data_IF_379974306073
#
_entry.id   IF_379974306073
#
_cell.length_a   1.000
_cell.length_b   1.000
_cell.length_c   1.000
_cell.angle_alpha   90.00
_cell.angle_beta   90.00
_cell.angle_gamma   90.00
#
_symmetry.space_group_name_H-M   'P 1'
#
loop_
_entity.id
_entity.type
_entity.pdbx_description
1 polymer ?
#
# COMPACT_ATOMS: atom_id res chain seq x y z
N UNK A 1 60.56 -42.34 -37.62
CA UNK A 1 59.89 -43.26 -38.71
C UNK A 1 58.41 -43.28 -38.25
N UNK A 2 57.82 -42.67 -39.26
CA UNK A 2 57.46 -42.27 -40.83
C UNK A 2 56.69 -41.39 -40.83
N UNK A 3 56.91 -40.76 -41.73
CA UNK A 3 56.39 -39.44 -42.35
C UNK A 3 54.99 -40.07 -43.26
N UNK A 4 54.11 -39.04 -43.16
CA UNK A 4 52.99 -38.70 -44.18
C UNK A 4 52.30 -37.43 -44.63
N UNK A 5 53.10 -36.97 -45.60
CA UNK A 5 52.52 -35.76 -46.23
C UNK A 5 50.99 -35.61 -46.14
N UNK A 6 49.98 -35.02 -46.33
CA UNK A 6 48.81 -34.28 -46.36
C UNK A 6 49.16 -33.27 -47.92
N UNK A 7 48.10 -33.49 -48.67
CA UNK A 7 48.29 -32.91 -49.95
C UNK A 7 46.82 -31.59 -49.51
N UNK A 8 47.24 -30.44 -49.74
CA UNK A 8 46.18 -29.39 -49.89
C UNK A 8 45.87 -29.30 -50.86
N UNK A 9 44.34 -29.60 -51.28
CA UNK A 9 43.66 -29.06 -52.31
C UNK A 9 42.85 -27.26 -52.07
N UNK A 10 43.61 -26.74 -52.66
CA UNK A 10 42.31 -25.14 -52.98
C UNK A 10 41.71 -25.61 -53.67
N UNK A 11 40.27 -25.22 -52.91
CA UNK A 11 38.66 -24.66 -54.22
C UNK A 11 38.80 -23.44 -53.95
N UNK A 12 38.82 -22.68 -54.68
CA UNK A 12 38.48 -21.69 -55.16
C UNK A 12 36.79 -21.18 -55.26
N UNK A 13 36.07 -20.89 -54.11
CA UNK A 13 34.94 -20.87 -54.15
C UNK A 13 34.44 -19.19 -54.88
N UNK A 14 34.23 -19.03 -55.98
CA UNK A 14 33.52 -17.61 -56.28
C UNK A 14 32.31 -17.07 -55.55
N UNK A 15 32.52 -16.36 -54.61
CA UNK A 15 30.99 -15.45 -53.95
C UNK A 15 30.98 -14.17 -55.01
N UNK A 16 29.79 -14.46 -55.28
CA UNK A 16 28.20 -13.80 -55.97
C UNK A 16 28.05 -12.83 -54.70
N UNK A 17 28.37 -11.84 -55.08
CA UNK A 17 27.82 -10.62 -54.17
C UNK A 17 26.52 -10.08 -54.42
N UNK A 18 25.57 -10.83 -53.83
CA UNK A 18 24.26 -10.32 -53.68
C UNK A 18 23.93 -9.52 -53.35
N UNK A 19 23.34 -8.24 -53.27
CA UNK A 19 23.07 -7.08 -52.58
C UNK A 19 21.69 -7.84 -52.36
N UNK A 20 21.69 -8.45 -50.55
CA UNK A 20 20.52 -8.20 -49.80
C UNK A 20 20.23 -6.89 -48.89
N UNK A 21 18.80 -6.20 -49.88
CA UNK A 21 18.63 -5.02 -48.66
C UNK A 21 18.32 -5.19 -47.23
N UNK A 22 19.46 -4.33 -46.41
CA UNK A 22 19.17 -5.23 -45.17
C UNK A 22 17.70 -4.09 -44.56
N UNK A 23 16.83 -5.13 -44.58
CA UNK A 23 15.39 -4.88 -44.43
C UNK A 23 15.56 -4.07 -42.84
N UNK A 24 15.68 -2.88 -42.55
CA UNK A 24 15.81 -2.29 -40.94
C UNK A 24 14.57 -2.72 -40.02
N UNK A 25 14.65 -3.98 -39.62
CA UNK A 25 13.18 -4.13 -38.88
C UNK A 25 12.70 -3.16 -38.09
N UNK A 26 11.27 -2.26 -38.28
CA UNK A 26 11.25 -1.37 -37.50
C UNK A 26 11.76 -2.02 -36.29
N UNK A 27 12.44 -0.94 -35.29
CA UNK A 27 12.39 -0.77 -34.09
C UNK A 27 11.32 -0.58 -33.17
N UNK A 28 10.85 -1.40 -31.87
CA UNK A 28 10.01 -1.23 -31.15
C UNK A 28 9.33 0.44 -31.43
N UNK A 29 8.47 0.58 -32.61
CA UNK A 29 7.88 2.29 -32.18
C UNK A 29 7.51 2.27 -30.97
N UNK A 30 7.41 3.40 -30.52
CA UNK A 30 6.98 3.88 -29.50
C UNK A 30 5.84 4.39 -29.35
N UNK A 31 4.90 2.79 -29.26
CA UNK A 31 3.50 3.47 -29.33
C UNK A 31 3.06 5.01 -28.24
N UNK A 32 2.41 5.71 -28.65
CA UNK A 32 2.76 6.84 -27.80
C UNK A 32 0.92 6.35 -27.11
N UNK A 33 1.26 7.22 -26.07
CA UNK A 33 0.09 6.20 -24.64
C UNK A 33 -1.25 6.40 -25.56
N UNK A 34 -2.07 5.17 -25.81
CA UNK A 34 -3.30 5.86 -26.06
C UNK A 34 -4.58 6.30 -24.64
N UNK A 35 -4.33 7.74 -25.05
CA UNK A 35 -4.94 8.49 -24.23
C UNK A 35 -6.41 8.83 -24.68
N UNK A 36 -7.10 7.96 -25.33
CA UNK A 36 -8.58 7.67 -26.16
C UNK A 36 -9.22 7.40 -24.80
N UNK A 37 -9.99 8.59 -25.00
CA UNK A 37 -11.34 8.58 -23.63
C UNK A 37 -10.61 9.41 -22.79
N UNK A 38 -9.36 9.65 -22.26
CA UNK A 38 -9.09 10.96 -21.19
C UNK A 38 -9.96 11.47 -20.66
N UNK A 39 -10.54 12.66 -21.49
CA UNK A 39 -11.44 13.60 -21.04
C UNK A 39 -12.83 13.36 -20.61
N UNK A 40 -13.11 11.62 -20.59
CA UNK A 40 -14.35 10.97 -20.31
C UNK A 40 -14.25 10.60 -18.87
N UNK A 41 -13.24 10.57 -18.41
CA UNK A 41 -12.84 9.96 -17.18
C UNK A 41 -13.04 11.25 -16.52
N UNK A 42 -14.83 10.60 -15.25
CA UNK A 42 -14.93 11.43 -14.47
C UNK A 42 -15.06 10.03 -12.85
N UNK A 43 -14.17 10.57 -11.88
CA UNK A 43 -14.13 9.57 -10.48
C UNK A 43 -15.70 9.92 -9.63
N UNK A 44 -16.47 9.73 -9.73
CA UNK A 44 -17.95 9.51 -8.67
C UNK A 44 -17.62 9.74 -7.61
N UNK A 45 -18.38 11.14 -6.91
CA UNK A 45 -17.63 11.59 -5.68
C UNK A 45 -16.11 11.98 -5.21
N UNK A 46 -15.25 12.40 -6.24
CA UNK A 46 -14.24 13.40 -6.41
C UNK A 46 -14.82 14.86 -6.21
N UNK A 47 -13.87 15.37 -5.42
CA UNK A 47 -14.91 16.85 -5.16
C UNK A 47 -13.39 17.62 -6.20
N UNK A 48 -11.95 16.94 -6.24
CA UNK A 48 -11.24 17.59 -7.33
C UNK A 48 -10.76 16.39 -7.95
N UNK A 49 -10.47 16.35 -9.42
CA UNK A 49 -9.48 15.34 -10.36
C UNK A 49 -8.44 16.16 -11.25
N UNK A 50 -7.51 15.19 -11.71
CA UNK A 50 -6.18 15.56 -12.62
C UNK A 50 -6.14 14.47 -13.15
N UNK A 51 -6.12 14.72 -14.75
CA UNK A 51 -6.18 13.28 -15.54
C UNK A 51 -4.51 13.81 -16.24
N UNK A 52 -3.88 13.12 -16.50
CA UNK A 52 -2.49 13.01 -17.05
C UNK A 52 -2.26 11.53 -18.21
N UNK A 53 -1.87 11.52 -18.95
CA UNK A 53 -1.53 10.90 -19.90
C UNK A 53 0.39 10.46 -19.94
N UNK A 54 0.09 9.30 -19.77
CA UNK A 54 1.62 9.53 -19.13
C UNK A 54 2.33 7.75 -20.41
N UNK A 55 3.58 7.99 -20.29
CA UNK A 55 4.30 7.43 -21.53
C UNK A 55 4.54 6.06 -19.99
N UNK A 56 4.91 6.10 -19.35
CA UNK A 56 4.99 5.19 -18.27
C UNK A 56 3.96 5.43 -16.98
N UNK A 57 3.26 4.43 -16.30
CA UNK A 57 2.66 4.69 -14.92
C UNK A 57 3.38 4.08 -13.71
N UNK A 58 4.65 3.87 -14.04
CA UNK A 58 5.53 2.98 -13.28
C UNK A 58 6.41 4.33 -12.09
N UNK A 59 6.72 4.16 -10.93
CA UNK A 59 7.63 5.13 -10.02
C UNK A 59 8.73 5.75 -11.21
N UNK A 60 9.18 4.92 -12.21
CA UNK A 60 10.41 5.11 -13.01
C UNK A 60 9.50 6.88 -14.07
N UNK A 61 8.47 6.12 -14.73
CA UNK A 61 7.81 7.30 -15.43
C UNK A 61 7.44 8.62 -14.28
N UNK A 62 6.52 8.30 -13.44
CA UNK A 62 5.89 8.93 -12.61
C UNK A 62 6.91 10.19 -11.81
N UNK A 63 8.01 9.36 -11.71
CA UNK A 63 9.27 10.10 -10.49
C UNK A 63 9.54 11.47 -12.01
N UNK A 64 10.12 11.22 -13.34
CA UNK A 64 10.27 11.34 -14.42
C UNK A 64 9.29 12.49 -14.64
N UNK A 65 8.11 12.12 -14.74
CA UNK A 65 7.14 13.18 -15.38
C UNK A 65 6.47 14.13 -14.13
N UNK A 66 6.95 14.28 -12.90
CA UNK A 66 6.08 14.71 -12.01
C UNK A 66 5.05 14.25 -11.29
N UNK A 67 4.73 12.77 -11.21
CA UNK A 67 3.11 12.85 -11.14
C UNK A 67 3.41 12.16 -9.81
N UNK A 68 4.31 11.85 -9.35
CA UNK A 68 4.04 10.48 -7.56
C UNK A 68 5.38 11.77 -6.90
N UNK A 69 5.22 11.26 -5.47
CA UNK A 69 5.50 11.92 -4.48
C UNK A 69 7.12 10.58 -4.13
N UNK A 70 8.23 10.70 -4.27
CA UNK A 70 8.95 9.50 -3.67
C UNK A 70 8.58 9.41 -2.45
N UNK A 71 8.43 10.82 -1.79
CA UNK A 71 9.05 10.43 0.40
C UNK A 71 7.83 9.87 0.54
N UNK A 72 6.46 9.69 -0.02
CA UNK A 72 5.40 8.92 0.25
C UNK A 72 5.84 7.63 0.30
N UNK A 73 6.69 6.78 -0.37
CA UNK A 73 7.00 4.98 -0.14
C UNK A 73 8.96 5.48 -0.05
N UNK A 74 9.43 6.39 0.73
CA UNK A 74 10.81 6.50 1.27
C UNK A 74 10.92 5.27 2.40
N UNK A 75 12.16 4.50 2.54
CA UNK A 75 12.05 3.47 2.96
C UNK A 75 10.79 2.03 3.22
N UNK A 76 10.21 2.14 2.11
CA UNK A 76 9.50 0.73 1.73
C UNK A 76 10.02 -0.09 0.12
N UNK A 77 11.05 0.42 -0.13
CA UNK A 77 12.15 -0.17 -0.90
C UNK A 77 13.59 -1.01 -0.74
N UNK A 78 13.56 -1.81 -0.98
CA UNK A 78 15.03 -2.72 -1.04
C UNK A 78 15.65 -1.79 -1.70
N UNK A 79 17.11 -2.21 -1.05
CA UNK A 79 18.41 -1.21 -2.16
C UNK A 79 18.43 -2.34 -3.31
N UNK A 80 18.71 -2.14 -4.49
CA UNK A 80 19.35 -2.64 -5.29
C UNK A 80 17.47 -3.66 -6.19
N UNK A 81 16.66 -3.46 -5.47
CA UNK A 81 15.25 -3.70 -6.29
C UNK A 81 14.94 -3.32 -7.50
N UNK A 82 15.03 -3.78 -8.64
CA UNK A 82 15.10 -3.31 -9.96
C UNK A 82 13.58 -3.42 -10.43
N UNK A 83 12.80 -2.38 -10.22
CA UNK A 83 11.23 -2.27 -10.70
C UNK A 83 11.30 -2.53 -12.10
N UNK A 84 9.87 -3.24 -12.60
CA UNK A 84 9.78 -2.66 -14.02
C UNK A 84 8.86 -1.55 -14.40
N UNK A 85 9.30 -1.41 -15.76
CA UNK A 85 8.82 0.11 -16.35
C UNK A 85 8.33 0.01 -17.55
N UNK A 86 7.86 0.61 -18.08
CA UNK A 86 7.45 1.17 -19.89
C UNK A 86 6.07 0.55 -20.01
N UNK A 87 5.15 1.40 -19.28
CA UNK A 87 3.99 0.80 -18.98
C UNK A 87 2.91 1.96 -19.14
N UNK A 88 2.42 2.37 -20.48
CA UNK A 88 1.65 3.53 -20.98
C UNK A 88 0.73 3.70 -20.59
N UNK A 89 -0.23 5.05 -20.17
CA UNK A 89 -1.31 4.72 -19.79
C UNK A 89 -2.25 6.15 -19.13
N UNK A 90 -2.92 6.43 -18.18
CA UNK A 90 -3.80 6.93 -17.86
C UNK A 90 -3.59 7.26 -16.30
N UNK A 91 -2.97 8.53 -15.99
CA UNK A 91 -3.17 8.77 -14.62
C UNK A 91 -4.20 9.93 -13.76
N UNK A 92 -4.98 9.65 -12.75
CA UNK A 92 -5.85 10.08 -12.10
C UNK A 92 -5.88 9.96 -10.86
N UNK A 93 -5.45 12.12 -10.59
CA UNK A 93 -4.98 11.78 -9.43
C UNK A 93 -6.36 12.47 -8.94
N UNK A 94 -6.79 12.63 -7.19
CA UNK A 94 -7.80 13.75 -6.49
C UNK A 94 -7.66 13.47 -5.52
N UNK A 95 -9.21 14.35 -5.15
CA UNK A 95 -9.09 13.75 -3.68
C UNK A 95 -11.10 13.57 -3.20
N UNK A 96 -11.55 12.77 -2.71
CA UNK A 96 -12.48 13.01 -1.80
C UNK A 96 -13.07 14.37 -1.02
N UNK A 97 -14.68 14.62 -0.89
CA UNK A 97 -14.57 15.37 0.20
C UNK A 97 -14.15 14.91 1.49
N UNK A 98 -13.25 16.05 2.73
CA UNK A 98 -12.98 15.89 3.85
C UNK A 98 -12.50 16.99 4.27
N UNK A 99 -12.60 16.80 5.77
CA UNK A 99 -12.17 18.28 6.78
C UNK A 99 -10.69 18.41 6.96
N UNK A 100 -9.89 17.00 6.50
CA UNK A 100 -8.44 17.06 7.10
C UNK A 100 -7.62 17.79 6.18
N UNK A 101 -6.77 18.51 6.22
CA UNK A 101 -5.65 19.11 5.04
C UNK A 101 -3.98 18.78 5.24
N UNK A 102 -3.70 17.86 5.96
CA UNK A 102 -2.51 17.32 6.36
C UNK A 102 -1.28 16.36 4.99
N UNK A 103 -2.28 16.25 3.90
CA UNK A 103 -1.84 15.48 2.82
C UNK A 103 -1.52 16.89 1.78
N UNK A 104 0.04 17.22 1.63
CA UNK A 104 0.45 18.31 0.50
C UNK A 104 0.56 18.06 -0.70
N UNK A 105 0.58 17.01 -1.32
CA UNK A 105 0.63 16.07 -2.01
C UNK A 105 -0.27 17.15 -3.11
N UNK A 106 0.41 17.31 -4.61
CA UNK A 106 -0.37 17.99 -5.54
C UNK A 106 -0.59 19.28 -5.44
N UNK A 107 -0.07 19.98 -4.66
CA UNK A 107 -0.23 21.23 -3.92
C UNK A 107 -1.69 21.53 -3.21
N UNK A 108 -2.38 20.41 -3.24
CA UNK A 108 -3.76 20.57 -2.73
C UNK A 108 -4.03 20.94 -1.33
N UNK A 109 -2.96 20.46 -0.04
CA UNK A 109 -3.46 20.78 1.31
C UNK A 109 -4.67 19.77 1.71
N UNK A 110 -4.86 18.67 1.16
CA UNK A 110 -6.39 18.18 1.44
C UNK A 110 -5.95 16.43 1.87
N UNK A 111 -6.23 16.07 2.51
CA UNK A 111 -6.63 14.20 2.71
C UNK A 111 -7.86 13.87 2.08
N UNK A 112 -7.82 12.51 1.81
CA UNK A 112 -8.76 11.93 1.27
C UNK A 112 -8.30 11.68 -0.50
N UNK A 113 -6.77 12.07 -0.38
CA UNK A 113 -5.99 12.13 -1.73
C UNK A 113 -6.13 10.64 -2.22
N UNK A 114 -6.20 10.33 -3.51
CA UNK A 114 -6.44 8.94 -4.39
C UNK A 114 -5.55 9.08 -5.70
N UNK A 115 -4.78 8.00 -6.30
CA UNK A 115 -3.98 7.78 -7.26
C UNK A 115 -4.85 6.15 -8.13
N UNK A 116 -5.35 6.58 -9.48
CA UNK A 116 -5.86 5.97 -10.35
C UNK A 116 -4.87 5.77 -11.61
N UNK A 117 -4.94 4.60 -12.24
CA UNK A 117 -3.60 4.23 -12.84
C UNK A 117 -4.20 3.09 -13.84
N UNK A 118 -4.79 3.29 -14.48
CA UNK A 118 -5.25 2.84 -15.91
C UNK A 118 -4.23 2.34 -16.79
N UNK A 119 -3.17 1.23 -17.28
CA UNK A 119 -2.94 0.96 -18.82
C UNK A 119 -3.57 1.15 -20.09
N UNK A 120 -2.68 1.15 -21.03
CA UNK A 120 -3.17 1.35 -22.31
C UNK A 120 -3.51 -0.53 -22.18
N UNK A 121 -2.55 -1.45 -22.12
CA UNK A 121 -2.88 -2.65 -22.22
C UNK A 121 -3.64 -2.85 -20.68
N UNK A 122 -4.47 -3.27 -20.37
CA UNK A 122 -5.37 -3.82 -19.44
C UNK A 122 -5.99 -5.08 -19.72
N UNK A 123 -5.52 -5.64 -18.64
CA UNK A 123 -5.88 -7.55 -18.69
C UNK A 123 -7.40 -7.62 -17.98
N UNK A 124 -8.37 -7.08 -17.91
CA UNK A 124 -9.36 -6.84 -17.32
C UNK A 124 -9.43 -7.51 -15.85
N UNK A 125 -8.48 -6.80 -14.66
CA UNK A 125 -8.09 -6.73 -13.50
C UNK A 125 -8.08 -5.50 -12.72
N UNK A 126 -8.03 -5.80 -11.74
CA UNK A 126 -8.21 -4.17 -10.79
C UNK A 126 -7.27 -4.88 -9.77
N UNK A 127 -6.54 -3.86 -9.04
CA UNK A 127 -5.58 -3.61 -7.81
C UNK A 127 -6.35 -2.34 -7.21
N UNK A 128 -6.65 -2.50 -6.00
CA UNK A 128 -6.83 -1.27 -5.39
C UNK A 128 -5.89 -1.62 -3.51
N UNK A 129 -5.66 -0.41 -3.08
CA UNK A 129 -4.79 -0.38 -1.87
C UNK A 129 -5.03 0.86 -1.21
N UNK A 130 -4.58 0.57 0.12
CA UNK A 130 -4.96 1.52 1.28
C UNK A 130 -3.29 1.78 1.47
N UNK A 131 -2.90 2.95 1.73
CA UNK A 131 -1.54 3.17 2.10
C UNK A 131 -0.93 2.35 3.24
N UNK A 132 -0.42 2.08 3.80
CA UNK A 132 0.33 1.79 4.98
C UNK A 132 0.88 2.79 5.58
N UNK A 133 0.66 2.51 7.39
CA UNK A 133 1.36 3.42 8.29
C UNK A 133 -0.24 4.42 8.46
N UNK A 134 0.82 5.95 8.55
CA UNK A 134 -0.04 6.91 7.81
C UNK A 134 0.75 7.93 7.13
N UNK A 135 1.21 7.23 6.05
CA UNK A 135 1.61 7.58 4.26
C UNK A 135 0.51 7.97 3.27
N UNK A 136 0.90 8.40 2.22
CA UNK A 136 0.03 9.17 1.44
C UNK A 136 -0.39 7.70 0.78
N UNK A 137 -0.98 8.54 -0.57
CA UNK A 137 -1.23 7.39 -1.60
C UNK A 137 -0.64 7.16 -2.77
N UNK A 138 1.04 7.65 -2.40
CA UNK A 138 1.44 6.90 -3.65
C UNK A 138 2.38 5.86 -2.94
N UNK A 139 2.34 5.60 -1.48
CA UNK A 139 3.12 4.86 -0.65
C UNK A 139 3.41 3.41 -1.13
N UNK A 140 2.06 2.57 -2.07
CA UNK A 140 2.76 1.61 -2.50
C UNK A 140 3.00 1.24 -3.94
N UNK A 141 3.27 2.41 -4.40
CA UNK A 141 3.58 2.50 -5.65
C UNK A 141 5.14 1.55 -6.11
N UNK A 142 5.85 1.38 -5.69
CA UNK A 142 7.13 0.88 -5.64
C UNK A 142 6.79 -0.48 -5.31
N UNK A 143 6.27 -1.02 -4.36
CA UNK A 143 6.41 -2.30 -3.86
C UNK A 143 4.99 -3.12 -4.60
N UNK A 144 3.96 -2.51 -4.44
CA UNK A 144 3.05 -2.84 -5.32
C UNK A 144 2.42 -2.22 -6.86
N UNK A 145 2.27 -0.96 -6.98
CA UNK A 145 1.86 -0.68 -7.91
C UNK A 145 2.81 -0.83 -9.09
N UNK A 146 3.73 -0.93 -9.27
CA UNK A 146 4.51 -0.99 -10.42
C UNK A 146 4.37 -2.75 -10.79
N UNK A 147 4.40 -3.40 -10.13
CA UNK A 147 4.41 -4.92 -10.18
C UNK A 147 2.96 -5.49 -10.78
N UNK A 148 1.89 -4.88 -10.57
CA UNK A 148 0.81 -4.99 -11.04
C UNK A 148 -0.29 -4.35 -12.20
N UNK A 149 0.72 -3.08 -12.37
CA UNK A 149 0.63 -2.36 -13.58
C UNK A 149 1.24 -3.01 -14.49
N UNK A 150 2.73 -3.40 -14.48
CA UNK A 150 3.20 -4.37 -15.48
C UNK A 150 2.90 -5.78 -16.21
N UNK A 151 1.98 -6.30 -14.98
CA UNK A 151 1.30 -7.68 -15.46
C UNK A 151 -0.11 -7.04 -16.45
N UNK A 152 -0.20 -5.70 -16.11
CA UNK A 152 -1.69 -4.97 -17.21
C UNK A 152 -2.39 -5.14 -16.15
N UNK A 153 -2.74 -4.98 -14.71
CA UNK A 153 -3.81 -4.52 -13.96
C UNK A 153 -3.76 -2.94 -13.88
N UNK A 154 -5.07 -2.62 -13.74
CA UNK A 154 -5.39 -1.48 -13.41
C UNK A 154 -5.62 -1.20 -12.00
N UNK A 155 -4.84 0.09 -11.13
CA UNK A 155 -4.32 0.02 -9.87
C UNK A 155 -4.78 1.41 -9.27
N UNK A 156 -5.41 1.05 -8.14
CA UNK A 156 -5.81 2.67 -7.18
C UNK A 156 -5.25 2.40 -5.78
N UNK A 157 -5.21 3.68 -5.32
CA UNK A 157 -4.50 3.39 -3.83
C UNK A 157 -4.71 4.95 -3.02
N UNK A 158 -5.06 4.91 -1.81
CA UNK A 158 -5.62 6.38 -1.42
C UNK A 158 -4.31 6.45 0.16
N UNK A 159 -4.84 7.59 0.61
CA UNK A 159 -3.87 8.38 1.48
C UNK A 159 -5.02 7.29 3.08
N UNK A 160 -6.06 7.32 2.58
CA UNK A 160 -7.09 6.95 3.55
C UNK A 160 -7.65 7.78 4.41
N UNK A 161 -7.58 9.09 3.99
CA UNK A 161 -8.47 10.23 4.81
C UNK A 161 -7.54 11.04 5.52
N UNK A 162 -6.68 10.40 6.01
CA UNK A 162 -5.51 10.87 7.30
C UNK A 162 -4.26 10.75 6.91
N UNK A 163 -3.10 11.64 6.87
CA UNK A 163 -1.78 11.12 7.16
C UNK A 163 -1.31 11.70 8.56
N UNK A 164 0.09 11.57 8.80
CA UNK A 164 0.83 12.14 9.94
C UNK A 164 0.51 11.11 10.87
N UNK A 165 1.05 11.73 12.25
CA UNK A 165 1.54 11.31 13.57
C UNK A 165 0.29 11.34 14.01
N UNK A 166 -0.47 12.35 13.82
CA UNK A 166 -1.64 13.15 15.02
C UNK A 166 -3.06 11.97 13.74
N UNK A 167 -2.73 11.27 13.01
CA UNK A 167 -4.20 10.42 12.51
C UNK A 167 -5.20 9.51 13.20
N UNK A 168 -4.76 9.79 14.55
CA UNK A 168 -6.00 9.35 15.32
C UNK A 168 -6.44 10.63 15.92
N UNK A 169 -6.08 11.70 16.17
CA UNK A 169 -7.15 13.10 16.08
C UNK A 169 -7.79 13.25 14.83
N UNK A 170 -7.86 12.71 14.19
CA UNK A 170 -8.45 13.59 12.61
C UNK A 170 -9.83 12.45 12.82
N UNK A 171 -11.36 13.02 12.24
CA UNK A 171 -12.35 12.32 12.10
C UNK A 171 -13.10 12.83 13.32
N UNK A 172 -14.84 12.48 13.21
CA UNK A 172 -15.18 13.01 14.22
C UNK A 172 -15.77 12.96 15.33
N UNK A 173 -15.05 11.89 15.78
CA UNK A 173 -15.61 10.81 17.40
C UNK A 173 -14.21 10.22 17.18
N UNK A 174 -13.97 9.59 18.71
CA UNK A 174 -13.38 8.35 19.12
C UNK A 174 -13.46 7.45 17.93
N UNK A 175 -12.27 6.65 17.82
CA UNK A 175 -12.47 5.81 16.41
C UNK A 175 -12.42 6.29 15.14
N UNK A 176 -13.22 7.63 14.85
CA UNK A 176 -13.69 8.13 13.58
C UNK A 176 -12.31 8.04 12.46
N UNK A 177 -11.26 8.36 12.68
CA UNK A 177 -10.12 8.03 11.90
C UNK A 177 -9.72 6.84 11.34
N UNK A 178 -10.17 5.31 12.43
CA UNK A 178 -10.15 4.07 11.42
C UNK A 178 -11.65 4.18 10.85
N UNK A 179 -12.92 4.28 11.42
CA UNK A 179 -13.46 4.02 10.55
C UNK A 179 -13.80 4.85 9.02
N UNK A 180 -13.08 6.00 9.05
CA UNK A 180 -12.30 6.20 7.82
C UNK A 180 -11.74 5.95 7.08
N UNK A 181 -10.53 5.52 7.23
CA UNK A 181 -9.64 4.66 6.82
C UNK A 181 -10.68 3.56 6.29
N UNK A 182 -11.50 2.65 6.51
CA UNK A 182 -12.49 1.56 6.03
C UNK A 182 -13.13 2.19 4.92
N UNK A 183 -13.67 3.58 5.25
CA UNK A 183 -14.60 4.06 4.33
C UNK A 183 -13.83 4.56 3.07
N UNK A 184 -12.95 5.04 3.24
CA UNK A 184 -12.08 6.20 1.80
C UNK A 184 -12.22 4.66 1.42
N UNK A 185 -11.56 3.26 1.44
CA UNK A 185 -10.90 2.55 0.47
C UNK A 185 -11.99 2.04 -0.06
N UNK A 186 -13.42 1.49 0.90
CA UNK A 186 -14.57 1.48 -0.10
C UNK A 186 -14.90 2.21 -1.41
N UNK A 187 -15.09 3.23 -0.87
CA UNK A 187 -15.49 4.56 -1.72
C UNK A 187 -14.18 4.52 -2.75
N UNK A 188 -12.82 4.26 -2.41
CA UNK A 188 -12.12 4.41 -3.95
C UNK A 188 -12.36 3.34 -4.77
N UNK A 189 -12.99 2.40 -4.24
CA UNK A 189 -13.16 0.85 -4.68
C UNK A 189 -14.25 0.94 -5.70
N UNK A 190 -15.03 1.52 -5.18
CA UNK A 190 -16.35 1.59 -5.68
C UNK A 190 -16.10 2.83 -7.08
N UNK A 191 -15.62 3.87 -6.40
CA UNK A 191 -15.56 5.00 -7.70
C UNK A 191 -14.31 4.80 -8.84
N UNK A 192 -13.30 3.37 -8.86
CA UNK A 192 -12.52 2.96 -9.80
C UNK A 192 -13.09 1.59 -10.32
N UNK A 193 -13.95 1.36 -10.05
CA UNK A 193 -14.67 -0.04 -10.98
C UNK A 193 -15.28 0.91 -11.79
N UNK A 194 -16.04 2.22 -11.55
CA UNK A 194 -16.71 2.72 -12.25
C UNK A 194 -15.57 3.85 -13.34
N UNK A 195 -14.61 3.96 -12.85
CA UNK A 195 -13.56 5.09 -13.85
C UNK A 195 -13.09 3.56 -14.50
N UNK A 196 -12.86 2.42 -14.12
CA UNK A 196 -12.41 1.12 -15.20
C UNK A 196 -13.58 0.93 -16.40
N UNK A 197 -14.56 0.97 -15.87
CA UNK A 197 -15.67 0.53 -16.61
C UNK A 197 -15.66 1.90 -17.63
N UNK A 198 -15.65 3.34 -17.27
CA UNK A 198 -15.37 4.54 -18.43
C UNK A 198 -13.99 4.21 -19.70
N UNK A 199 -13.23 3.92 -19.05
CA UNK A 199 -11.70 3.97 -19.70
C UNK A 199 -12.07 3.19 -21.06
N UNK A 200 -12.60 1.61 -20.58
CA UNK A 200 -12.41 -0.01 -21.26
C UNK A 200 -13.69 -0.07 -21.53
N UNK A 201 -15.09 0.24 -21.39
CA UNK A 201 -16.39 -0.05 -21.74
C UNK A 201 -16.87 -1.32 -20.83
N UNK A 202 -15.89 -1.92 -20.11
CA UNK A 202 -16.71 -2.50 -19.04
C UNK A 202 -15.86 -2.77 -17.56
N UNK A 203 -16.96 -3.32 -16.35
CA UNK A 203 -16.23 -3.08 -15.53
C UNK A 203 -15.19 -4.68 -15.40
N UNK A 204 -14.04 -4.25 -14.42
CA UNK A 204 -13.22 -5.22 -13.55
C UNK A 204 -14.21 -6.42 -13.65
N UNK A 205 -13.37 -7.47 -14.39
CA UNK A 205 -13.62 -9.08 -14.20
C UNK A 205 -13.26 -9.60 -12.84
N UNK A 206 -12.54 -8.73 -12.71
CA UNK A 206 -11.78 -9.60 -11.15
C UNK A 206 -11.23 -8.09 -10.39
N UNK A 207 -11.17 -7.94 -8.90
CA UNK A 207 -10.88 -6.64 -8.28
C UNK A 207 -10.35 -7.55 -6.65
N UNK A 208 -9.21 -6.75 -6.75
CA UNK A 208 -8.40 -7.71 -5.34
C UNK A 208 -7.48 -6.01 -4.71
N UNK A 209 -7.61 -7.21 -3.44
CA UNK A 209 -7.07 -5.83 -2.54
C UNK A 209 -5.79 -6.30 -2.04
N UNK A 210 -5.03 -5.38 -2.16
CA UNK A 210 -3.57 -5.65 -1.86
C UNK A 210 -3.12 -4.89 -0.78
N UNK A 211 -2.32 -4.88 0.38
CA UNK A 211 -1.90 -4.00 1.47
C UNK A 211 -0.73 -4.40 2.42
N UNK A 212 0.52 -3.49 2.60
CA UNK A 212 0.93 -4.16 3.65
C UNK A 212 0.85 -3.21 5.11
N UNK A 213 1.31 -3.71 6.08
CA UNK A 213 1.09 -2.97 7.33
C UNK A 213 -0.53 -2.39 7.85
N UNK A 214 -1.04 -1.16 7.87
CA UNK A 214 -1.99 -0.95 7.79
C UNK A 214 -2.79 -1.42 6.57
N UNK A 215 -2.56 -1.36 5.34
CA UNK A 215 -3.09 -1.47 4.59
C UNK A 215 -3.29 -2.85 4.56
N UNK A 216 -2.68 -3.99 5.07
CA UNK A 216 -3.10 -5.06 5.15
C UNK A 216 -3.89 -5.65 5.97
N UNK A 217 -4.27 -4.70 6.88
CA UNK A 217 -5.39 -4.39 7.98
C UNK A 217 -6.56 -4.36 6.99
N UNK A 218 -6.67 -3.17 6.31
CA UNK A 218 -7.81 -2.81 5.32
C UNK A 218 -8.13 -3.89 4.57
N UNK A 219 -6.86 -4.54 3.64
CA UNK A 219 -7.93 -5.51 2.83
C UNK A 219 -8.12 -6.72 3.77
N UNK A 220 -7.82 -7.42 5.06
CA UNK A 220 -8.58 -8.18 6.09
C UNK A 220 -10.16 -7.66 6.16
N UNK A 221 -9.82 -6.03 6.52
CA UNK A 221 -11.32 -4.93 6.91
C UNK A 221 -12.47 -5.82 5.67
N UNK A 222 -11.66 -5.30 4.41
CA UNK A 222 -12.49 -5.07 2.73
C UNK A 222 -12.97 -6.38 2.88
N UNK A 223 -12.31 -7.53 2.97
CA UNK A 223 -12.74 -8.65 2.65
C UNK A 223 -13.80 -9.19 3.41
N UNK A 224 -13.44 -8.72 4.86
CA UNK A 224 -14.92 -9.49 5.56
C UNK A 224 -15.92 -9.01 5.50
N UNK A 225 -15.65 -7.33 5.42
CA UNK A 225 -16.86 -6.45 5.59
C UNK A 225 -17.33 -6.21 4.05
N UNK A 226 -17.08 -5.98 2.82
CA UNK A 226 -17.59 -6.22 1.79
C UNK A 226 -16.63 -7.47 0.66
N UNK A 227 -17.18 -8.48 1.20
CA UNK A 227 -16.93 -9.94 0.21
C UNK A 227 -17.21 -9.90 -0.94
N UNK A 228 -18.40 -9.13 -1.18
CA UNK A 228 -18.80 -9.03 -2.78
C UNK A 228 -17.92 -7.59 -4.08
N UNK A 229 -17.35 -7.08 -3.15
CA UNK A 229 -16.56 -6.18 -3.85
C UNK A 229 -15.45 -6.91 -4.18
N UNK A 230 -14.52 -7.76 -4.03
CA UNK A 230 -13.47 -8.15 -4.33
C UNK A 230 -13.57 -9.82 -4.60
N UNK A 231 -12.40 -10.03 -5.42
CA UNK A 231 -12.47 -11.47 -5.35
C UNK A 231 -11.31 -12.24 -4.82
N UNK A 232 -10.54 -11.58 -3.77
CA UNK A 232 -9.56 -12.38 -2.95
C UNK A 232 -8.31 -10.86 -3.00
N UNK A 233 -7.46 -10.91 -1.92
CA UNK A 233 -6.97 -10.31 -1.54
C UNK A 233 -5.79 -10.81 -1.02
N UNK A 234 -4.30 -9.88 -0.76
CA UNK A 234 -2.81 -9.95 -0.25
C UNK A 234 -2.75 -9.01 1.07
N UNK A 235 -3.24 -9.69 2.13
CA UNK A 235 -2.70 -9.20 3.45
C UNK A 235 -1.27 -9.79 3.81
N UNK A 236 -0.73 -8.35 3.30
CA UNK A 236 1.35 -8.60 3.54
C UNK A 236 1.39 -7.78 4.68
N UNK A 237 1.36 -9.09 6.19
CA UNK A 237 2.42 -8.18 7.31
C UNK A 237 0.81 -7.50 8.22
N UNK A 238 -0.08 -7.76 8.10
CA UNK A 238 -1.30 -6.61 8.25
C UNK A 238 -1.66 -6.61 10.14
N UNK A 239 -1.42 -5.36 10.89
CA UNK A 239 -1.75 -4.88 11.60
C UNK A 239 -2.88 -5.65 12.06
N UNK A 240 -2.90 -6.48 13.40
CA UNK A 240 -4.20 -7.53 13.77
C UNK A 240 -4.33 -6.94 14.82
N UNK A 241 -5.94 -6.44 14.36
CA UNK A 241 -6.78 -6.29 15.35
C UNK A 241 -7.96 -6.57 15.54
N UNK A 242 -8.13 -7.41 16.88
CA UNK A 242 -8.73 -8.24 16.71
C UNK A 242 -9.80 -7.51 18.79
N UNK A 243 -11.13 -8.11 18.45
CA UNK A 243 -12.10 -7.56 19.49
C UNK A 243 -11.56 -8.52 20.69
N UNK A 244 -11.20 -9.61 20.12
CA UNK A 244 -10.81 -10.50 21.74
C UNK A 244 -9.71 -11.42 21.11
N UNK A 245 -8.77 -12.19 22.55
CA UNK A 245 -7.94 -12.58 21.81
C UNK A 245 -6.65 -11.68 21.62
N UNK A 246 -5.02 -12.28 22.16
CA UNK A 246 -4.43 -11.67 21.96
C UNK A 246 -3.91 -10.76 20.05
N UNK A 247 -3.80 -9.36 20.67
CA UNK A 247 -3.28 -8.55 19.40
C UNK A 247 -2.32 -7.51 20.06
N UNK A 248 -2.09 -6.40 19.58
CA UNK A 248 -0.98 -5.27 19.83
C UNK A 248 -1.43 -4.47 20.96
N UNK A 249 -2.82 -4.36 21.66
CA UNK A 249 -3.65 -3.33 22.49
C UNK A 249 -3.49 -4.16 23.49
N UNK A 250 -3.69 -5.62 23.68
CA UNK A 250 -3.54 -6.37 24.60
C UNK A 250 -2.35 -7.17 25.43
N UNK A 251 -1.68 -7.53 24.28
CA UNK A 251 -0.36 -8.30 25.38
C UNK A 251 0.90 -7.55 25.01
N UNK A 252 1.00 -6.54 24.20
CA UNK A 252 2.14 -5.46 24.25
C UNK A 252 2.58 -4.77 25.69
N UNK A 253 1.04 -3.91 26.06
CA UNK A 253 1.29 -3.64 27.49
C UNK A 253 2.20 -4.52 28.67
N UNK A 254 0.57 -5.52 28.49
CA UNK A 254 1.34 -6.65 29.47
C UNK A 254 3.07 -7.27 29.86
N UNK A 255 3.14 -7.33 28.53
CA UNK A 255 4.77 -7.27 27.84
C UNK A 255 5.16 -6.48 28.68
N UNK A 256 5.23 -5.23 28.30
CA UNK A 256 6.45 -4.13 28.16
C UNK A 256 5.70 -3.71 29.75
N UNK A 257 5.21 -4.16 30.90
CA UNK A 257 4.90 -3.66 32.18
C UNK A 257 6.56 -3.94 32.62
N UNK A 258 6.94 -5.30 32.65
CA UNK A 258 8.25 -5.50 32.89
C UNK A 258 9.73 -4.77 32.27
N UNK A 259 9.39 -4.11 31.15
CA UNK A 259 10.71 -3.49 30.97
C UNK A 259 10.96 -2.57 31.92
N UNK A 260 10.47 -1.53 32.29
CA UNK A 260 11.43 -0.49 33.38
C UNK A 260 12.24 -1.11 34.74
N UNK A 261 11.62 -2.32 34.87
CA UNK A 261 12.48 -2.98 35.95
C UNK A 261 13.81 -3.65 35.45
N UNK A 262 13.26 -4.32 34.24
CA UNK A 262 14.82 -4.89 33.25
C UNK A 262 15.57 -3.90 33.10
N UNK A 263 15.08 -2.60 32.53
CA UNK A 263 16.16 -1.62 31.92
C UNK A 263 17.02 -0.91 33.32
N UNK A 264 16.10 -1.02 34.21
CA UNK A 264 16.97 -0.05 35.34
C UNK A 264 18.08 -1.18 36.84
N UNK A 265 17.93 -2.41 36.36
CA UNK A 265 18.39 -3.04 37.28
C UNK A 265 19.27 -4.54 36.39
N UNK A 266 18.72 -4.80 34.88
CA UNK A 266 18.96 -6.11 34.82
C UNK A 266 18.16 -7.06 35.18
N UNK A 267 17.14 -6.57 35.99
CA UNK A 267 16.61 -7.50 36.43
C UNK A 267 16.24 -8.96 35.56
N UNK A 268 16.88 -10.06 36.20
CA UNK A 268 15.89 -11.69 35.47
C UNK A 268 14.86 -11.87 35.44
N UNK A 269 14.03 -11.45 36.15
CA UNK A 269 12.84 -12.09 36.77
C UNK A 269 11.92 -11.33 35.69
N UNK A 270 12.34 -10.18 35.72
CA UNK A 270 11.48 -9.13 34.64
C UNK A 270 11.91 -9.48 32.83
N UNK A 271 13.09 -9.60 32.88
CA UNK A 271 13.55 -10.37 31.68
C UNK A 271 12.40 -11.80 31.35
N UNK A 272 12.37 -12.45 32.23
CA UNK A 272 11.77 -13.68 31.93
C UNK A 272 10.60 -13.62 31.91
N UNK A 273 9.74 -12.32 32.58
CA UNK A 273 8.62 -12.11 32.06
C UNK A 273 8.28 -11.28 30.91
N UNK A 274 9.16 -10.99 30.01
CA UNK A 274 8.96 -10.26 28.69
C UNK A 274 9.29 -11.39 27.96
N UNK A 275 9.59 -12.36 28.01
CA UNK A 275 10.01 -13.75 27.32
C UNK A 275 8.69 -14.23 27.19
N UNK A 276 8.48 -14.61 28.54
CA UNK A 276 6.84 -15.42 28.71
C UNK A 276 5.45 -14.81 28.23
N UNK A 277 6.13 -13.59 28.35
CA UNK A 277 4.74 -12.29 28.14
C UNK A 277 4.60 -12.28 26.16
N UNK A 278 5.76 -12.95 25.28
CA UNK A 278 5.48 -13.06 23.69
C UNK A 278 6.66 -12.52 23.28
N UNK A 279 7.77 -11.78 23.70
CA UNK A 279 8.94 -11.22 23.51
C UNK A 279 10.02 -12.38 22.88
N UNK A 280 10.57 -12.01 21.70
CA UNK A 280 11.18 -13.32 21.08
C UNK A 280 13.04 -13.17 22.35
N UNK A 281 13.39 -14.34 22.45
CA UNK A 281 15.05 -13.94 22.65
C UNK A 281 15.82 -13.47 22.05
N UNK A 282 16.44 -12.88 22.40
CA UNK A 282 17.82 -11.69 21.58
C UNK A 282 17.01 -10.67 21.52
N UNK A 283 15.58 -10.59 21.63
CA UNK A 283 15.15 -9.38 20.86
C UNK A 283 15.07 -7.91 21.94
N UNK A 284 15.91 -7.97 23.04
CA UNK A 284 16.64 -7.05 24.03
C UNK A 284 16.81 -5.78 23.50
N UNK A 285 17.36 -5.82 22.15
CA UNK A 285 17.84 -4.60 21.97
C UNK A 285 16.83 -4.04 21.18
N UNK A 286 15.44 -4.11 20.90
CA UNK A 286 14.40 -3.82 20.40
C UNK A 286 13.51 -3.37 21.47
N UNK A 287 13.28 -4.11 22.70
CA UNK A 287 12.75 -3.24 23.53
C UNK A 287 12.69 -1.88 24.39
N UNK A 288 13.36 -0.94 24.34
CA UNK A 288 13.49 0.27 24.32
C UNK A 288 12.68 1.37 23.65
N UNK A 289 12.80 0.44 22.35
CA UNK A 289 12.02 1.24 21.48
C UNK A 289 10.51 0.74 21.06
N UNK A 290 10.24 -0.35 21.59
CA UNK A 290 8.80 -1.23 22.09
C UNK A 290 8.49 -0.29 23.52
N UNK A 291 9.06 -0.01 23.75
CA UNK A 291 8.32 0.55 25.38
C UNK A 291 8.11 2.48 25.23
N UNK A 292 9.45 3.03 24.25
CA UNK A 292 9.23 4.45 24.15
C UNK A 292 7.87 4.81 22.97
N UNK A 293 8.16 3.91 22.11
CA UNK A 293 7.30 4.53 20.85
C UNK A 293 5.75 3.79 20.75
N UNK A 294 5.97 2.18 21.11
CA UNK A 294 4.76 1.37 20.41
C UNK A 294 3.93 1.52 22.01
N UNK A 295 4.66 1.62 22.94
CA UNK A 295 3.59 1.60 24.56
C UNK A 295 3.03 2.85 24.38
N UNK A 296 3.96 3.60 24.71
CA UNK A 296 3.68 5.53 24.57
C UNK A 296 2.05 5.90 23.31
N UNK A 297 3.19 5.07 22.43
CA UNK A 297 2.09 5.98 21.20
C UNK A 297 0.61 5.12 21.18
N UNK A 298 0.44 3.99 22.02
CA UNK A 298 -0.56 2.81 22.25
C UNK A 298 -1.37 3.51 23.19
N UNK A 299 -1.26 3.86 24.47
CA UNK A 299 -1.76 4.45 25.48
C UNK A 299 -1.96 5.65 25.08
N UNK A 300 -1.57 6.50 23.97
CA UNK A 300 -2.29 7.77 23.52
C UNK A 300 -3.62 7.63 22.89
N UNK A 301 -3.06 6.68 21.45
CA UNK A 301 -4.43 6.36 21.16
C UNK A 301 -5.50 5.88 21.55
N UNK A 302 -5.43 5.10 22.56
CA UNK A 302 -6.28 4.16 23.27
C UNK A 302 -7.48 5.62 24.31
N UNK A 303 -6.05 6.44 24.68
CA UNK A 303 -7.08 7.11 25.62
C UNK A 303 -7.35 8.72 25.10
N UNK A 304 -6.78 8.99 23.67
CA UNK A 304 -7.48 9.94 22.85
C UNK A 304 -8.37 9.55 22.20
N UNK A 305 -8.76 8.43 21.37
CA UNK A 305 -9.37 8.08 20.65
C UNK A 305 -10.61 6.97 20.66
N UNK A 306 -10.03 5.85 21.64
CA UNK A 306 -10.92 5.20 22.17
C UNK A 306 -11.79 4.99 23.73
N UNK A 307 -11.07 5.44 24.06
CA UNK A 307 -11.47 5.51 26.07
C UNK A 307 -10.95 7.09 26.46
N UNK A 308 -11.33 7.92 26.41
CA UNK A 308 -11.02 9.24 27.09
C UNK A 308 -11.24 9.00 28.78
N UNK A 309 -11.65 7.97 29.13
CA UNK A 309 -12.02 7.81 30.55
C UNK A 309 -10.88 6.94 30.67
N UNK A 310 -10.13 6.07 29.84
CA UNK A 310 -9.05 5.36 30.27
C UNK A 310 -7.49 5.64 30.78
N UNK A 311 -7.22 5.07 32.33
CA UNK A 311 -6.14 6.04 32.69
C UNK A 311 -4.62 5.86 32.67
N UNK A 312 -4.37 4.95 31.80
CA UNK A 312 -3.69 4.21 31.23
C UNK A 312 -3.01 2.94 32.35
N UNK A 313 -3.97 2.64 33.08
CA UNK A 313 -3.35 1.01 33.48
C UNK A 313 -2.99 0.31 32.74
N UNK A 314 -2.29 -0.39 32.83
CA UNK A 314 -1.32 -1.58 32.22
C UNK A 314 -2.58 -2.88 32.48
N UNK A 315 -3.30 -2.95 33.46
CA UNK A 315 -3.78 -3.84 34.08
C UNK A 315 -5.33 -3.87 33.76
N UNK A 316 -5.78 -2.31 33.27
CA UNK A 316 -7.07 -2.53 33.03
C UNK A 316 -7.16 -3.66 31.69
N UNK A 317 -8.54 -4.60 32.02
CA UNK A 317 -8.80 -5.28 30.83
C UNK A 317 -9.81 -4.25 30.69
N UNK A 318 -8.80 -3.86 29.39
CA UNK A 318 -9.43 -3.02 28.69
C UNK A 318 -10.16 -3.56 27.65
N UNK A 319 -11.77 -4.01 27.94
CA UNK A 319 -12.27 -4.77 26.68
C UNK A 319 -12.52 -3.66 25.53
N UNK A 320 -11.09 -3.97 24.28
CA UNK A 320 -11.52 -3.49 23.19
C UNK A 320 -13.56 -4.04 22.97
N UNK A 321 -14.02 -2.41 22.32
CA UNK A 321 -15.36 -3.06 21.84
C UNK A 321 -16.00 -4.81 21.89
N UNK A 322 -16.39 -5.37 23.22
CA UNK A 322 -16.61 -6.62 23.14
C UNK A 322 -18.48 -6.41 22.62
N UNK A 323 -18.71 -6.73 21.56
CA UNK A 323 -20.45 -7.50 21.38
C UNK A 323 -21.50 -7.25 22.73
N UNK A 324 -22.10 -5.67 22.73
CA UNK A 324 -22.74 -5.69 24.49
C UNK A 324 -21.83 -4.93 25.36
N UNK A 325 -20.77 -4.36 25.26
CA UNK A 325 -20.03 -3.53 26.11
C UNK A 325 -20.91 -1.81 25.92
N UNK A 326 -21.23 -1.21 26.70
CA UNK A 326 -21.99 -0.17 26.82
C UNK A 326 -21.00 0.94 26.45
N UNK A 327 -21.39 1.93 25.24
CA UNK A 327 -20.47 3.18 24.57
C UNK A 327 -19.75 2.23 23.46
N UNK A 328 -19.75 1.02 23.29
CA UNK A 328 -18.95 0.50 22.34
C UNK A 328 -20.07 0.87 21.06
N UNK A 329 -19.36 1.07 19.92
CA UNK A 329 -20.09 1.35 18.45
C UNK A 329 -20.36 0.24 17.67
N UNK A 330 -20.86 0.01 16.47
CA UNK A 330 -20.88 -0.99 15.69
C UNK A 330 -19.40 -1.20 14.85
N UNK A 331 -19.04 -0.17 14.89
CA UNK A 331 -17.83 -0.02 14.13
C UNK A 331 -16.11 -0.73 14.53
N UNK A 332 -16.23 -0.20 15.99
CA UNK A 332 -15.47 -0.79 16.96
C UNK A 332 -15.09 -2.57 17.15
N UNK A 333 -15.90 -3.37 16.62
CA UNK A 333 -16.02 -4.64 16.67
C UNK A 333 -14.40 -5.22 15.54
N UNK A 334 -14.12 -4.48 14.77
CA UNK A 334 -13.16 -4.78 14.04
C UNK A 334 -11.77 -4.67 14.06
N UNK A 335 -11.60 -3.97 15.78
CA UNK A 335 -10.03 -3.56 16.22
C UNK A 335 -10.01 -5.60 16.90
#
# INVERSE_FOLDING_TARGET
MTSMRSRTLLATLALTLGATGLATLPGPADAAPSCARQSRIDVPGAEVQKTACLADLTTAGTVASGHTNVDDWSGLHATGTRNPSGVPGIQVDGYFPDGSTSNTNNGWNHDSQFVIRLPARWNGKLVVSGAPGTRRQYANDFIIGDWVLAQGYAFASTDKGNDGATFYRDGSSPGGSIREWNRRVTQLTRATKQVVAQRYGHAPRRTYMFGISNGGYLTRWQLENHPRMYDGGLDWEGTLFRAAGPNLFTYLPAALRHYPAYAATGDRAAHDAMIRAGFAKGSEFLWPYHYAYYWDLTQRIYREELDPTYDGALDAGIPFCQTGTPGCDADYRYF
#
